data_IF_922024115977
#
_entry.id   IF_922024115977
#
_cell.length_a   1.000
_cell.length_b   1.000
_cell.length_c   1.000
_cell.angle_alpha   90.00
_cell.angle_beta   90.00
_cell.angle_gamma   90.00
#
_symmetry.space_group_name_H-M   'P 1'
#
loop_
_entity.id
_entity.type
_entity.pdbx_description
1 polymer ?
#
# COMPACT_ATOMS: atom_id res chain seq x y z
N UNK A 1 27.07 -15.85 -26.00
CA UNK A 1 28.02 -16.64 -26.67
C UNK A 1 29.53 -16.50 -26.09
N UNK A 2 29.78 -15.94 -24.80
CA UNK A 2 31.27 -16.58 -24.45
C UNK A 2 31.21 -17.51 -23.27
N UNK A 3 30.54 -18.48 -22.99
CA UNK A 3 30.52 -19.21 -22.01
C UNK A 3 31.04 -20.43 -22.48
N UNK A 4 31.26 -21.07 -23.77
CA UNK A 4 31.58 -22.22 -23.69
C UNK A 4 33.36 -21.95 -24.28
N UNK A 5 33.74 -20.92 -24.76
CA UNK A 5 35.17 -20.53 -24.80
C UNK A 5 35.89 -20.72 -23.13
N UNK A 6 35.08 -20.50 -22.48
CA UNK A 6 35.48 -20.20 -20.95
C UNK A 6 35.27 -21.39 -20.06
N UNK A 7 35.04 -22.47 -20.69
CA UNK A 7 35.30 -24.22 -20.22
C UNK A 7 36.11 -24.71 -19.92
N UNK A 8 36.63 -24.62 -18.93
CA UNK A 8 38.13 -25.82 -18.92
C UNK A 8 37.75 -27.33 -18.56
N UNK A 9 36.99 -27.56 -17.97
CA UNK A 9 36.61 -29.09 -17.51
C UNK A 9 35.54 -29.42 -18.68
N UNK A 10 35.85 -30.87 -19.22
CA UNK A 10 35.14 -31.86 -20.26
C UNK A 10 34.28 -32.04 -19.60
N UNK A 11 33.84 -31.90 -18.18
CA UNK A 11 32.40 -32.55 -17.17
C UNK A 11 32.38 -32.26 -16.31
N UNK A 12 31.54 -30.75 -15.68
CA UNK A 12 31.21 -30.41 -14.78
C UNK A 12 30.04 -31.62 -13.51
N UNK A 13 30.45 -31.57 -12.81
CA UNK A 13 29.78 -32.65 -11.77
C UNK A 13 28.94 -31.33 -11.25
N UNK A 14 27.24 -31.76 -10.99
CA UNK A 14 26.54 -31.08 -9.69
C UNK A 14 26.88 -31.41 -8.42
N UNK A 15 27.53 -30.11 -7.66
CA UNK A 15 27.50 -30.45 -6.24
C UNK A 15 26.41 -30.04 -5.64
N UNK A 16 25.50 -29.73 -6.32
CA UNK A 16 23.99 -29.43 -5.11
C UNK A 16 23.30 -31.11 -4.68
N UNK A 17 23.48 -30.95 -3.34
CA UNK A 17 22.64 -32.15 -2.68
C UNK A 17 21.19 -31.93 -2.65
N UNK A 18 20.57 -30.94 -2.79
CA UNK A 18 19.36 -30.86 -3.08
C UNK A 18 19.05 -29.93 -3.93
N UNK A 19 17.96 -30.33 -4.69
CA UNK A 19 17.16 -29.87 -6.04
C UNK A 19 16.16 -28.51 -5.32
N UNK A 20 16.44 -27.00 -5.18
CA UNK A 20 15.82 -26.33 -4.80
C UNK A 20 14.90 -25.65 -6.15
N UNK A 21 13.42 -25.50 -6.53
CA UNK A 21 13.06 -24.76 -7.18
C UNK A 21 12.60 -23.25 -6.88
N UNK A 22 13.64 -22.36 -6.89
CA UNK A 22 13.90 -21.21 -6.60
C UNK A 22 13.07 -20.16 -7.66
N UNK A 23 12.28 -19.49 -7.45
CA UNK A 23 11.44 -18.40 -8.23
C UNK A 23 12.09 -17.24 -7.70
N UNK A 24 11.70 -16.27 -8.24
CA UNK A 24 13.25 -14.99 -8.10
C UNK A 24 12.36 -14.17 -7.87
N UNK A 25 12.55 -13.39 -6.66
CA UNK A 25 11.88 -12.77 -5.60
C UNK A 25 10.69 -13.45 -5.03
N UNK A 26 10.77 -14.67 -5.12
CA UNK A 26 10.16 -16.10 -3.91
C UNK A 26 11.69 -16.25 -2.48
N UNK A 27 11.57 -15.72 -1.92
CA UNK A 27 12.36 -16.43 -0.52
C UNK A 27 11.73 -17.14 0.38
N UNK A 28 10.40 -16.74 0.64
CA UNK A 28 9.60 -17.06 1.18
C UNK A 28 8.15 -18.30 0.99
N UNK A 29 7.62 -18.49 1.67
CA UNK A 29 6.31 -19.34 1.39
C UNK A 29 5.28 -18.33 0.71
N UNK A 30 4.10 -18.69 0.07
CA UNK A 30 3.32 -17.69 -0.68
C UNK A 30 2.12 -17.62 0.57
N UNK A 31 1.53 -16.22 0.65
CA UNK A 31 0.21 -16.47 1.29
C UNK A 31 -0.95 -16.75 -0.20
N UNK A 32 -2.01 -16.33 0.56
CA UNK A 32 -3.29 -16.50 -0.54
C UNK A 32 -3.55 -15.03 -0.88
N UNK A 33 -3.06 -14.95 -2.29
CA UNK A 33 -3.02 -13.99 -2.74
C UNK A 33 -4.45 -13.00 -3.47
N UNK A 34 -4.60 -11.81 -3.52
CA UNK A 34 -5.40 -10.77 -3.59
C UNK A 34 -6.01 -11.26 -4.89
N UNK A 35 -4.87 -11.18 -6.01
CA UNK A 35 -5.37 -12.07 -7.53
C UNK A 35 -5.28 -13.29 -7.10
N UNK A 36 -6.09 -13.92 -7.38
CA UNK A 36 -6.43 -15.37 -7.60
C UNK A 36 -6.05 -15.91 -8.54
N UNK A 37 -5.93 -17.37 -8.05
CA UNK A 37 -5.27 -18.12 -9.86
C UNK A 37 -6.44 -17.93 -10.68
N UNK A 38 -6.13 -18.13 -11.94
CA UNK A 38 -6.74 -17.76 -13.14
C UNK A 38 -7.60 -16.57 -13.26
N UNK A 39 -6.90 -15.46 -12.27
CA UNK A 39 -7.14 -14.05 -12.70
C UNK A 39 -5.65 -13.45 -13.33
N UNK A 40 -5.77 -12.25 -14.47
CA UNK A 40 -5.41 -11.79 -14.86
C UNK A 40 -4.98 -10.50 -14.31
N UNK A 41 -4.27 -9.55 -14.04
CA UNK A 41 -4.38 -8.36 -13.32
C UNK A 41 -2.94 -7.70 -14.08
N UNK A 42 -3.55 -6.33 -15.11
CA UNK A 42 -2.71 -5.68 -15.42
C UNK A 42 -2.79 -4.25 -15.72
N UNK A 43 -1.59 -3.24 -15.18
CA UNK A 43 -1.58 -1.67 -14.54
C UNK A 43 -1.22 -1.07 -15.79
N UNK A 44 -1.54 -0.02 -16.63
CA UNK A 44 -1.25 0.21 -17.68
C UNK A 44 -1.44 1.56 -18.16
N UNK A 45 -0.72 2.86 -17.65
CA UNK A 45 -1.06 4.43 -17.64
C UNK A 45 -1.89 4.44 -16.99
N UNK A 46 -1.38 4.04 -15.60
CA UNK A 46 -2.43 3.99 -14.04
C UNK A 46 -3.93 3.34 -14.51
N UNK A 47 -4.01 2.62 -15.99
CA UNK A 47 -5.55 2.01 -15.85
C UNK A 47 -5.31 0.63 -15.22
N UNK A 48 -6.54 0.28 -14.84
CA UNK A 48 -6.52 -1.47 -14.55
C UNK A 48 -7.11 -2.29 -15.02
N UNK A 49 -6.36 -3.23 -15.36
CA UNK A 49 -7.39 -4.06 -16.99
C UNK A 49 -7.13 -5.63 -16.08
N UNK A 50 -8.27 -6.49 -16.10
CA UNK A 50 -8.65 -7.44 -15.61
C UNK A 50 -9.20 -8.48 -16.53
N UNK A 51 -8.68 -9.74 -16.55
CA UNK A 51 -9.33 -10.78 -17.27
C UNK A 51 -9.40 -12.25 -16.42
N UNK A 52 -10.26 -13.10 -16.99
CA UNK A 52 -10.36 -14.70 -16.48
C UNK A 52 -10.27 -15.80 -17.03
N UNK A 53 -9.37 -16.63 -17.00
CA UNK A 53 -9.42 -17.79 -17.41
C UNK A 53 -10.70 -18.61 -17.07
N UNK A 54 -10.86 -19.60 -17.74
CA UNK A 54 -12.26 -20.88 -17.51
C UNK A 54 -11.95 -21.24 -15.52
N UNK A 55 -10.81 -21.47 -15.60
CA UNK A 55 -10.21 -21.85 -14.10
C UNK A 55 -10.20 -21.01 -12.95
N UNK A 56 -10.90 -19.68 -13.02
CA UNK A 56 -10.81 -18.65 -12.02
C UNK A 56 -11.97 -19.01 -11.47
N UNK A 57 -11.95 -18.67 -9.94
CA UNK A 57 -12.94 -19.24 -8.82
C UNK A 57 -14.06 -17.57 -8.83
N UNK A 58 -14.91 -18.13 -8.25
CA UNK A 58 -16.09 -16.95 -7.86
C UNK A 58 -15.84 -15.60 -7.02
N UNK A 59 -14.60 -15.83 -6.38
CA UNK A 59 -13.93 -14.80 -5.69
C UNK A 59 -13.61 -14.33 -6.52
N UNK A 60 -12.28 -14.73 -7.01
CA UNK A 60 -11.57 -13.81 -8.11
C UNK A 60 -12.47 -13.04 -9.33
N UNK A 61 -13.45 -13.79 -9.46
CA UNK A 61 -14.15 -12.98 -11.04
C UNK A 61 -15.06 -11.75 -9.77
N UNK A 62 -15.35 -12.01 -8.78
CA UNK A 62 -15.64 -10.67 -8.14
C UNK A 62 -14.51 -9.83 -7.43
N UNK A 63 -13.36 -10.17 -7.34
CA UNK A 63 -12.35 -9.10 -7.12
C UNK A 63 -12.15 -8.43 -8.54
N UNK A 64 -11.91 -9.07 -9.47
CA UNK A 64 -11.73 -8.84 -11.33
C UNK A 64 -12.85 -7.73 -11.63
N UNK A 65 -14.07 -8.01 -10.93
CA UNK A 65 -14.84 -6.66 -11.22
C UNK A 65 -14.78 -5.75 -10.73
N UNK A 66 -14.18 -5.98 -9.41
CA UNK A 66 -14.47 -4.74 -8.70
C UNK A 66 -12.74 -3.85 -9.23
N UNK A 67 -11.85 -4.25 -9.62
CA UNK A 67 -10.41 -4.02 -10.06
C UNK A 67 -10.38 -3.66 -11.28
N UNK A 68 -11.28 -4.02 -12.40
CA UNK A 68 -11.46 -3.55 -14.18
C UNK A 68 -11.78 -2.44 -13.76
N UNK A 69 -11.52 -1.74 -15.07
CA UNK A 69 -11.65 -0.28 -15.40
C UNK A 69 -11.45 1.14 -13.88
N UNK A 70 -10.44 0.42 -12.77
CA UNK A 70 -10.14 1.33 -11.56
C UNK A 70 -8.78 1.65 -11.93
N UNK A 71 -8.55 2.96 -11.54
CA UNK A 71 -7.32 3.73 -11.80
C UNK A 71 -6.27 3.39 -10.63
N UNK A 72 -5.33 3.11 -10.96
CA UNK A 72 -4.10 3.19 -9.64
C UNK A 72 -3.58 3.81 -9.30
N UNK A 73 -3.34 4.46 -8.66
CA UNK A 73 -2.79 5.80 -7.86
C UNK A 73 -1.01 5.56 -7.58
N UNK A 74 -0.56 5.80 -8.75
CA UNK A 74 0.70 5.64 -9.05
C UNK A 74 1.45 6.19 -7.79
N UNK A 75 3.31 5.65 -7.33
CA UNK A 75 3.25 6.58 -6.35
C UNK A 75 3.50 6.85 -5.23
N UNK A 76 1.57 6.29 -4.98
CA UNK A 76 1.04 6.80 -3.57
C UNK A 76 0.50 5.05 -2.42
N UNK A 77 1.74 4.50 -2.80
CA UNK A 77 1.53 3.30 -1.99
C UNK A 77 2.14 3.45 -0.51
N UNK A 78 1.80 2.70 0.57
CA UNK A 78 2.14 3.20 1.74
C UNK A 78 2.34 1.74 2.80
N UNK A 79 2.84 1.57 3.55
CA UNK A 79 3.02 0.39 4.55
C UNK A 79 2.09 1.26 5.67
N UNK A 80 1.15 0.63 6.30
CA UNK A 80 0.01 0.96 7.05
C UNK A 80 -0.51 0.30 7.96
N UNK A 81 0.24 0.04 8.98
CA UNK A 81 -0.18 -1.09 10.19
C UNK A 81 0.20 -2.52 9.72
N UNK A 82 1.20 -2.25 9.22
CA UNK A 82 2.49 -2.93 8.75
C UNK A 82 1.30 -4.15 7.49
N UNK A 83 0.72 -3.69 7.01
CA UNK A 83 -0.13 -3.94 5.73
C UNK A 83 0.24 -2.77 4.84
N UNK A 84 0.94 -3.50 3.25
CA UNK A 84 0.98 -3.17 1.81
C UNK A 84 0.07 -2.58 1.56
N UNK A 85 -0.62 -1.23 1.10
CA UNK A 85 -1.79 -0.47 1.12
C UNK A 85 -1.47 0.18 -0.48
N UNK A 86 -2.53 0.04 -1.19
CA UNK A 86 -2.02 0.02 -2.83
C UNK A 86 -3.49 0.36 -2.50
N UNK A 87 -3.48 1.65 -3.53
CA UNK A 87 -4.94 2.99 -3.81
C UNK A 87 -5.49 2.82 -5.00
N UNK A 88 -6.36 2.75 -5.01
CA UNK A 88 -7.21 2.74 -6.37
C UNK A 88 -8.38 3.98 -6.89
N UNK A 89 -8.80 4.65 -7.56
CA UNK A 89 -9.94 5.11 -7.85
C UNK A 89 -11.03 4.31 -8.87
N UNK A 90 -12.41 4.18 -8.70
CA UNK A 90 -12.85 3.47 -9.87
C UNK A 90 -14.34 4.55 -10.03
N UNK A 91 -14.14 5.17 -11.45
CA UNK A 91 -15.75 6.06 -12.11
C UNK A 91 -16.55 5.75 -11.79
N UNK A 92 -17.51 5.89 -11.16
CA UNK A 92 -18.64 5.22 -11.29
C UNK A 92 -19.59 4.81 -9.81
N UNK A 93 -20.93 4.34 -9.84
CA UNK A 93 -21.23 4.09 -8.71
C UNK A 93 -20.88 2.48 -8.29
N UNK A 94 -20.79 2.55 -6.36
CA UNK A 94 -20.26 0.80 -6.08
C UNK A 94 -21.36 0.07 -6.23
N UNK A 95 -22.81 0.47 -6.64
CA UNK A 95 -24.08 -0.46 -6.21
C UNK A 95 -23.75 -1.96 -6.93
N UNK A 96 -23.26 -2.13 -8.53
CA UNK A 96 -23.14 -3.01 -8.76
C UNK A 96 -21.79 -3.89 -8.58
N UNK A 97 -20.92 -3.24 -7.75
CA UNK A 97 -19.66 -4.35 -6.92
C UNK A 97 -20.17 -4.49 -5.45
N UNK A 98 -20.71 -3.86 -5.26
CA UNK A 98 -21.48 -4.25 -3.48
C UNK A 98 -22.41 -5.36 -3.53
N UNK A 99 -23.11 -5.23 -4.72
CA UNK A 99 -24.33 -6.13 -5.27
C UNK A 99 -23.93 -7.49 -5.29
N UNK A 100 -22.73 -7.44 -6.37
CA UNK A 100 -21.87 -8.75 -6.52
C UNK A 100 -21.30 -9.67 -5.40
N UNK A 101 -20.44 -8.63 -4.31
CA UNK A 101 -20.20 -9.15 -3.33
C UNK A 101 -21.03 -9.55 -1.96
N UNK A 102 -22.55 -8.94 -2.47
CA UNK A 102 -23.57 -9.32 -1.55
C UNK A 102 -23.20 -8.64 -0.26
N UNK A 103 -22.55 -7.68 -0.01
CA UNK A 103 -22.62 -6.61 1.43
C UNK A 103 -22.89 -5.40 1.31
N UNK A 104 -23.92 -4.61 1.67
CA UNK A 104 -24.21 -3.32 1.78
C UNK A 104 -23.01 -1.98 2.22
N UNK A 105 -22.47 -2.82 3.89
CA UNK A 105 -21.83 -1.86 4.65
C UNK A 105 -21.31 -3.00 5.68
N UNK A 106 -20.01 -2.64 6.02
CA UNK A 106 -19.49 -3.33 7.15
C UNK A 106 -18.61 -4.53 6.68
N UNK A 107 -17.96 -5.69 6.74
CA UNK A 107 -16.83 -6.30 6.75
C UNK A 107 -17.75 -7.77 5.81
N UNK A 108 -16.98 -8.45 5.10
CA UNK A 108 -16.99 -9.76 4.57
C UNK A 108 -16.08 -10.53 4.30
N UNK A 109 -16.01 -11.91 5.12
CA UNK A 109 -15.06 -12.82 4.44
C UNK A 109 -15.23 -13.68 3.35
N UNK A 110 -14.37 -13.55 1.88
CA UNK A 110 -14.37 -14.14 1.14
C UNK A 110 -13.97 -16.02 1.46
N UNK A 111 -14.64 -16.70 0.60
CA UNK A 111 -14.23 -17.89 0.82
C UNK A 111 -13.05 -18.36 0.34
N UNK A 112 -11.85 -17.54 -0.42
CA UNK A 112 -10.27 -17.74 -0.05
C UNK A 112 -10.02 -16.97 1.20
N UNK A 113 -10.76 -16.87 1.77
CA UNK A 113 -10.42 -15.93 3.31
C UNK A 113 -9.43 -14.66 3.32
N UNK A 114 -9.75 -13.97 1.89
CA UNK A 114 -9.74 -12.67 1.62
C UNK A 114 -10.96 -12.08 2.53
N UNK A 115 -10.50 -10.63 2.93
CA UNK A 115 -11.40 -9.71 3.80
C UNK A 115 -11.84 -8.29 2.46
N UNK A 116 -12.95 -8.66 2.76
CA UNK A 116 -13.81 -7.21 1.59
C UNK A 116 -14.44 -6.39 3.43
N UNK A 117 -13.62 -5.02 3.09
CA UNK A 117 -14.68 -3.84 3.81
C UNK A 117 -15.05 -3.06 3.18
N UNK A 118 -16.26 -2.62 3.70
CA UNK A 118 -17.05 -1.23 2.83
C UNK A 118 -17.13 -0.18 3.72
N UNK A 119 -16.60 0.98 3.81
CA UNK A 119 -16.18 2.10 4.32
C UNK A 119 -17.25 3.53 4.04
N UNK A 120 -17.57 4.64 4.63
CA UNK A 120 -17.55 6.35 4.27
C UNK A 120 -18.49 5.72 2.88
N UNK A 121 -19.95 4.93 3.37
CA UNK A 121 -21.07 5.31 2.32
C UNK A 121 -21.63 6.81 3.15
N UNK A 122 -21.29 7.87 1.72
CA UNK A 122 -21.88 9.40 2.45
C UNK A 122 -21.91 9.84 0.92
N UNK A 123 -22.38 11.09 0.65
CA UNK A 123 -22.27 11.84 0.03
C UNK A 123 -20.91 12.29 -0.89
N UNK A 124 -19.86 12.07 -0.09
CA UNK A 124 -18.65 12.41 -0.21
C UNK A 124 -17.67 11.13 -0.72
N UNK A 125 -18.80 9.80 -1.16
CA UNK A 125 -17.83 8.58 -2.00
C UNK A 125 -18.23 7.11 -1.28
N UNK A 126 -17.66 6.08 -1.81
CA UNK A 126 -17.85 4.70 -1.28
C UNK A 126 -16.21 4.46 -1.13
N UNK A 127 -15.95 3.47 -0.27
CA UNK A 127 -14.28 2.72 -0.15
C UNK A 127 -14.48 1.37 -0.01
N UNK A 128 -14.14 1.08 -0.45
CA UNK A 128 -14.16 -0.99 -0.67
C UNK A 128 -12.67 -1.28 -0.84
N UNK A 129 -12.25 -1.99 0.73
CA UNK A 129 -11.06 -2.27 1.15
C UNK A 129 -11.05 -3.50 0.78
N UNK A 130 -10.12 -4.14 -0.10
CA UNK A 130 -9.96 -5.69 0.03
C UNK A 130 -8.57 -6.08 0.66
N UNK A 131 -8.52 -6.95 1.34
CA UNK A 131 -7.47 -6.85 2.22
C UNK A 131 -7.24 -8.39 3.10
N UNK A 132 -5.94 -9.01 2.63
CA UNK A 132 -5.04 -10.35 3.09
C UNK A 132 -4.65 -10.11 3.91
N UNK A 133 -3.46 -10.96 4.45
CA UNK A 133 -2.80 -10.89 6.10
C UNK A 133 -1.66 -9.78 5.84
N UNK A 134 -1.29 -9.29 4.66
CA UNK A 134 -0.02 -8.58 4.65
C UNK A 134 -0.72 -7.06 3.41
N UNK A 135 -1.32 -7.52 2.69
CA UNK A 135 -1.46 -6.53 1.24
C UNK A 135 -3.11 -6.22 1.58
N UNK A 136 -3.49 -5.03 1.18
CA UNK A 136 -4.32 -4.04 1.21
C UNK A 136 -5.16 -3.09 -0.20
N UNK A 137 -5.90 -3.34 -1.03
CA UNK A 137 -6.33 -2.70 -1.64
C UNK A 137 -7.48 -1.91 -1.43
N UNK A 138 -7.52 -0.54 -1.41
CA UNK A 138 -8.66 0.27 -1.52
C UNK A 138 -8.94 0.63 -2.54
N UNK A 139 -10.25 0.99 -2.76
CA UNK A 139 -11.07 1.59 -4.06
C UNK A 139 -11.86 2.49 -3.48
N UNK A 140 -11.90 3.69 -3.90
CA UNK A 140 -12.73 4.88 -3.86
C UNK A 140 -13.33 5.02 -4.98
N UNK A 141 -14.98 5.31 -4.75
CA UNK A 141 -15.54 5.10 -5.85
C UNK A 141 -16.26 6.86 -5.73
N UNK A 142 -16.18 7.20 -7.18
CA UNK A 142 -16.84 8.43 -7.51
C UNK A 142 -17.00 8.70 -8.55
N UNK A 143 -18.27 10.02 -9.28
CA UNK A 143 -18.93 9.89 -10.09
C UNK A 143 -18.32 10.64 -11.36
N UNK A 144 -17.03 11.22 -10.70
CA UNK A 144 -16.27 12.70 -11.22
C UNK A 144 -15.33 12.30 -11.79
N UNK A 145 -14.22 12.89 -12.62
CA UNK A 145 -12.74 12.48 -12.79
C UNK A 145 -11.59 13.17 -11.22
N UNK A 146 -12.37 14.55 -10.76
CA UNK A 146 -11.99 15.07 -10.03
C UNK A 146 -11.95 14.25 -8.65
N UNK A 147 -11.96 13.55 -8.72
CA UNK A 147 -12.15 11.88 -7.06
C UNK A 147 -10.61 11.68 -7.49
N UNK A 148 -10.25 11.66 -8.68
CA UNK A 148 -8.75 10.91 -8.39
C UNK A 148 -7.71 11.98 -8.09
N UNK A 149 -8.07 13.25 -8.20
CA UNK A 149 -7.12 14.22 -7.46
C UNK A 149 -7.36 14.47 -6.19
N UNK A 150 -8.57 14.90 -5.51
CA UNK A 150 -9.28 14.98 -4.60
C UNK A 150 -8.51 13.05 -3.73
N UNK A 151 -8.75 12.16 -3.83
CA UNK A 151 -7.71 11.19 -3.55
C UNK A 151 -6.49 11.25 -3.07
N UNK A 152 -5.92 11.40 -4.15
CA UNK A 152 -4.50 12.16 -4.82
C UNK A 152 -4.23 12.69 -2.96
N UNK A 153 -4.61 13.90 -2.89
CA UNK A 153 -4.61 15.03 -2.14
C UNK A 153 -4.72 14.02 -0.80
N UNK A 154 -5.97 13.79 -0.21
CA UNK A 154 -6.31 12.81 0.83
C UNK A 154 -5.60 11.84 1.11
N UNK A 155 -4.81 11.25 0.18
CA UNK A 155 -3.67 10.36 0.64
C UNK A 155 -2.29 10.93 1.17
N UNK A 156 -1.85 11.90 0.74
CA UNK A 156 -0.64 12.96 0.80
C UNK A 156 -0.88 13.36 2.01
N UNK A 157 -1.79 13.90 2.39
CA UNK A 157 -2.40 14.66 3.61
C UNK A 157 -2.49 13.42 5.03
N UNK A 158 -3.15 12.41 5.25
CA UNK A 158 -2.98 11.41 5.47
C UNK A 158 -1.49 10.83 6.09
N UNK A 159 -0.76 10.87 4.95
CA UNK A 159 0.57 10.48 4.64
C UNK A 159 1.21 11.29 5.80
N UNK A 160 1.49 12.66 5.02
CA UNK A 160 1.77 13.75 6.06
C UNK A 160 1.22 13.70 7.76
N UNK A 161 0.00 13.43 7.61
CA UNK A 161 -0.23 13.24 9.58
C UNK A 161 0.65 11.85 9.90
N UNK A 162 0.72 11.12 9.41
CA UNK A 162 2.01 10.11 9.77
C UNK A 162 3.04 10.16 9.96
N UNK A 163 3.85 11.04 8.87
CA UNK A 163 5.40 11.27 8.89
C UNK A 163 5.33 12.59 10.17
N UNK A 164 4.64 13.08 10.50
CA UNK A 164 4.58 14.01 11.11
C UNK A 164 4.71 13.97 13.38
N UNK A 165 3.38 12.85 12.68
CA UNK A 165 3.20 11.94 14.36
C UNK A 165 4.58 10.80 14.55
N UNK A 166 4.75 10.37 13.16
CA UNK A 166 6.81 9.68 13.51
C UNK A 166 7.51 10.19 14.12
N UNK A 167 7.58 12.01 13.30
CA UNK A 167 9.20 12.64 13.73
C UNK A 167 8.85 13.19 14.88
N UNK A 168 7.62 13.72 15.68
CA UNK A 168 7.49 13.93 16.56
C UNK A 168 7.71 12.57 17.47
N UNK A 169 6.95 11.68 17.54
CA UNK A 169 7.74 10.50 18.22
C UNK A 169 9.40 10.17 18.81
N UNK A 170 9.66 10.23 17.06
CA UNK A 170 11.22 10.18 17.46
C UNK A 170 11.74 10.93 18.27
N UNK A 171 11.70 12.26 17.92
CA UNK A 171 11.65 13.67 18.95
C UNK A 171 11.57 13.36 20.41
N UNK A 172 10.82 13.13 20.65
CA UNK A 172 10.05 12.72 22.20
C UNK A 172 11.11 11.86 23.02
N UNK A 173 11.39 10.58 22.25
CA UNK A 173 12.05 9.25 22.79
C UNK A 173 13.58 9.84 22.54
N UNK A 174 14.22 10.92 22.03
CA UNK A 174 15.55 11.43 22.11
C UNK A 174 15.74 11.90 22.85
N UNK A 175 14.79 12.99 22.86
CA UNK A 175 15.35 13.72 24.76
C UNK A 175 14.66 13.08 25.67
N UNK A 176 14.09 11.80 25.77
CA UNK A 176 13.75 11.03 27.06
C UNK A 176 15.19 10.23 27.16
N UNK A 177 15.60 10.14 25.95
CA UNK A 177 17.12 9.04 26.06
C UNK A 177 18.65 10.01 26.33
N UNK A 178 18.07 11.40 26.51
CA UNK A 178 19.15 12.08 26.58
C UNK A 178 19.85 12.38 25.40
N UNK A 179 19.60 12.01 24.66
CA UNK A 179 20.24 11.82 22.66
C UNK A 179 20.35 12.97 22.48
N UNK A 180 21.38 13.86 21.72
CA UNK A 180 20.56 15.17 20.75
C UNK A 180 19.80 14.60 19.42
N UNK A 181 19.08 15.33 19.33
CA UNK A 181 18.03 15.27 18.44
C UNK A 181 18.30 15.80 17.09
N UNK A 182 17.31 15.68 16.54
CA UNK A 182 17.38 16.74 14.93
C UNK A 182 17.70 17.91 15.52
N UNK A 183 17.05 18.77 16.27
CA UNK A 183 17.53 19.94 16.77
C UNK A 183 17.57 20.01 18.29
N UNK A 184 18.29 21.00 18.79
CA UNK A 184 18.50 21.39 20.06
C UNK A 184 17.63 22.41 20.57
N UNK A 185 16.59 21.76 21.40
CA UNK A 185 15.53 22.19 22.19
C UNK A 185 16.04 22.90 23.55
N UNK A 186 15.52 23.92 23.58
CA UNK A 186 15.60 24.64 25.12
C UNK A 186 14.78 23.93 26.17
N UNK A 187 15.21 23.82 27.55
CA UNK A 187 14.75 23.28 28.48
C UNK A 187 12.96 23.26 28.83
N UNK A 188 12.79 24.65 28.57
CA UNK A 188 10.88 24.45 28.45
C UNK A 188 10.41 23.77 27.39
N UNK A 189 10.98 24.21 26.02
CA UNK A 189 10.89 23.27 25.18
C UNK A 189 10.72 21.78 24.94
N UNK A 190 11.70 21.29 25.45
CA UNK A 190 11.94 19.79 26.00
C UNK A 190 10.88 19.18 26.84
N UNK A 191 10.77 20.19 28.10
CA UNK A 191 9.67 19.58 29.16
C UNK A 191 7.94 19.51 28.23
N UNK A 192 8.09 20.98 27.56
CA UNK A 192 6.52 20.71 26.75
C UNK A 192 6.57 19.36 25.73
N UNK A 193 7.56 19.11 24.28
CA UNK A 193 7.87 17.82 23.95
C UNK A 193 7.34 16.76 24.59
N UNK A 194 7.99 16.52 25.86
CA UNK A 194 7.61 15.63 26.89
C UNK A 194 6.54 15.63 27.40
N UNK A 195 6.01 16.58 27.62
CA UNK A 195 4.39 16.21 27.89
C UNK A 195 3.41 16.27 26.85
N UNK A 196 3.60 17.17 26.30
CA UNK A 196 2.32 17.04 24.58
C UNK A 196 2.87 16.43 23.77
N UNK A 197 4.02 16.38 23.79
CA UNK A 197 5.01 15.36 22.29
C UNK A 197 4.75 16.47 21.49
N UNK A 198 4.90 17.38 21.49
CA UNK A 198 5.03 18.59 20.71
C UNK A 198 5.68 19.72 21.05
N UNK A 199 6.27 20.68 20.11
CA UNK A 199 6.35 22.22 20.86
C UNK A 199 5.48 23.18 20.22
N UNK A 200 5.30 24.12 20.68
CA UNK A 200 4.24 25.03 20.14
C UNK A 200 5.08 26.17 19.32
N UNK A 201 4.55 26.37 18.34
CA UNK A 201 5.27 26.85 17.12
C UNK A 201 6.12 25.91 16.46
N UNK A 202 6.65 25.06 16.46
CA UNK A 202 7.18 24.14 15.80
C UNK A 202 6.39 23.30 14.58
N UNK A 203 6.50 23.66 13.36
CA UNK A 203 5.81 22.59 12.89
C UNK A 203 6.78 22.03 11.90
N UNK A 204 7.04 20.59 11.62
CA UNK A 204 7.54 19.73 10.53
C UNK A 204 7.43 19.86 9.33
N UNK A 205 8.22 19.88 8.27
CA UNK A 205 8.09 20.12 6.75
C UNK A 205 9.18 19.43 5.90
N UNK A 206 8.74 19.21 4.85
CA UNK A 206 9.56 18.11 3.85
C UNK A 206 10.78 18.31 3.90
N UNK A 207 11.55 17.69 4.02
CA UNK A 207 12.83 17.81 2.93
C UNK A 207 12.96 17.37 1.78
N UNK A 208 12.65 16.32 1.36
CA UNK A 208 12.38 16.12 -0.19
C UNK A 208 10.88 16.46 -0.04
N UNK A 209 10.85 16.99 -1.81
CA UNK A 209 9.68 17.54 -2.43
C UNK A 209 8.64 16.45 -2.15
N UNK A 210 7.54 16.14 -1.81
CA UNK A 210 6.32 14.78 -2.44
C UNK A 210 5.69 15.29 -3.23
N UNK A 211 5.70 16.18 -4.24
CA UNK A 211 5.52 16.60 -5.47
C UNK A 211 6.07 15.32 -6.59
N UNK A 212 7.51 15.17 -6.49
CA UNK A 212 9.03 14.35 -7.02
C UNK A 212 8.74 13.13 -6.24
N UNK A 213 8.81 12.84 -5.08
CA UNK A 213 9.07 11.66 -4.37
C UNK A 213 7.31 11.51 -3.33
N UNK A 214 7.01 11.22 -3.90
CA UNK A 214 5.10 10.57 -2.88
C UNK A 214 5.54 9.22 -2.27
N UNK A 215 7.05 8.80 -2.44
CA UNK A 215 6.82 7.81 -1.58
C UNK A 215 7.59 7.62 -0.49
N UNK A 216 7.69 9.11 -0.53
CA UNK A 216 8.36 9.76 0.94
C UNK A 216 7.55 10.31 1.93
N UNK A 217 6.44 10.57 1.09
CA UNK A 217 5.65 11.02 1.77
C UNK A 217 4.42 10.94 3.53
N UNK A 218 4.87 9.66 3.74
CA UNK A 218 4.78 9.10 4.90
C UNK A 218 5.57 8.83 5.61
N UNK A 219 6.82 9.24 5.85
CA UNK A 219 8.59 8.57 6.38
C UNK A 219 8.26 10.03 7.09
N UNK A 220 8.71 9.64 8.37
CA UNK A 220 9.39 10.57 9.21
C UNK A 220 10.78 11.09 9.37
N UNK A 221 11.83 9.98 8.47
CA UNK A 221 13.05 10.95 8.35
C UNK A 221 13.21 12.05 7.04
N UNK A 222 12.01 12.10 6.37
CA UNK A 222 11.45 13.27 5.33
C UNK A 222 10.86 14.10 5.99
N UNK A 223 10.96 14.44 7.59
CA UNK A 223 10.47 15.64 7.85
C UNK A 223 11.65 16.32 9.51
#
# INVERSE_FOLDING_TARGET
>A
HNQAFMVLEGRRLNKQRRIKRDKPGYWFGTTTPIVGKGMMLAIRDGHVLTDLSSSASEDSRKISQILSNAIYLDGTHYTIDGRDCHFFVKLGLADSDLLALGISSGHKTLESGINVTVSGRSRRGVTLEIHSAKLTYSVRYGLSAEVLEKERSRLLEQAHQRALSGAWGREQQQVREGREGGRVWAENEKQQLLAIGKVAGYEGYYVLPVEQYPELADSSANI
#
